data_IF_886132588324
#
_entry.id   IF_886132588324
#
_cell.length_a   1.000
_cell.length_b   1.000
_cell.length_c   1.000
_cell.angle_alpha   90.00
_cell.angle_beta   90.00
_cell.angle_gamma   90.00
#
_symmetry.space_group_name_H-M   'P 1'
#
loop_
_entity.id
_entity.type
_entity.pdbx_description
1 polymer ?
#
# COMPACT_ATOMS: atom_id res chain seq x y z
N UNK A 1 8.54 41.66 -13.63
CA UNK A 1 7.73 41.28 -14.84
C UNK A 1 7.51 39.63 -14.52
N UNK A 2 5.77 39.63 -14.27
CA UNK A 2 5.73 38.21 -13.75
C UNK A 2 6.18 37.19 -14.52
N UNK A 3 6.82 36.18 -13.65
CA UNK A 3 7.21 34.39 -14.63
C UNK A 3 6.18 33.86 -14.14
N UNK A 4 5.73 33.34 -14.93
CA UNK A 4 4.28 32.24 -14.73
C UNK A 4 5.46 31.20 -14.56
N UNK A 5 5.13 30.13 -13.47
CA UNK A 5 6.12 28.96 -14.13
C UNK A 5 5.71 28.24 -15.18
N UNK A 6 6.82 28.59 -15.69
CA UNK A 6 6.75 27.84 -17.92
C UNK A 6 6.05 26.23 -17.48
N UNK A 7 5.91 25.91 -18.65
CA UNK A 7 5.52 24.72 -18.68
C UNK A 7 6.98 23.66 -18.68
N UNK A 8 8.17 24.18 -18.96
CA UNK A 8 9.01 23.37 -19.16
C UNK A 8 9.53 23.67 -17.43
N UNK A 9 9.35 24.54 -16.63
CA UNK A 9 9.69 24.09 -15.21
C UNK A 9 8.63 23.32 -14.44
N UNK A 10 7.13 23.16 -14.51
CA UNK A 10 6.13 22.40 -14.67
C UNK A 10 6.27 21.03 -15.20
N UNK A 11 6.99 20.26 -15.94
CA UNK A 11 7.35 19.34 -16.84
C UNK A 11 9.06 18.73 -15.99
N UNK A 12 10.01 19.83 -15.46
CA UNK A 12 11.25 19.78 -14.86
C UNK A 12 10.78 18.79 -13.52
N UNK A 13 9.96 19.40 -12.93
CA UNK A 13 9.31 19.61 -11.78
C UNK A 13 8.78 18.18 -11.26
N UNK A 14 7.75 17.83 -12.50
CA UNK A 14 7.20 16.14 -12.72
C UNK A 14 8.18 15.08 -12.50
N UNK A 15 9.28 15.14 -14.15
CA UNK A 15 10.19 14.36 -14.13
C UNK A 15 11.44 14.13 -13.17
N UNK A 16 11.59 15.48 -12.22
CA UNK A 16 12.19 15.02 -10.61
C UNK A 16 11.71 14.28 -9.68
N UNK A 17 10.42 14.57 -9.35
CA UNK A 17 9.48 13.60 -8.80
C UNK A 17 9.38 12.25 -8.98
N UNK A 18 9.05 11.83 -10.50
CA UNK A 18 8.94 10.78 -11.25
C UNK A 18 10.33 10.11 -11.41
N UNK A 19 11.46 10.25 -10.89
CA UNK A 19 12.74 10.30 -10.89
C UNK A 19 13.16 9.19 -9.76
N UNK A 20 12.37 9.92 -8.76
CA UNK A 20 12.81 9.34 -7.44
C UNK A 20 11.44 8.19 -6.91
N UNK A 21 10.26 7.98 -7.21
CA UNK A 21 9.26 7.07 -7.11
C UNK A 21 8.69 6.85 -8.23
N UNK A 22 7.53 5.86 -8.68
CA UNK A 22 6.28 6.13 -9.01
C UNK A 22 5.25 6.84 -8.14
N UNK A 23 4.22 7.68 -8.90
CA UNK A 23 3.36 8.23 -8.79
C UNK A 23 2.30 7.85 -9.25
N UNK A 24 0.85 8.01 -8.57
CA UNK A 24 -0.56 7.84 -9.07
C UNK A 24 -0.66 9.16 -10.12
N UNK A 25 -1.91 9.58 -10.84
CA UNK A 25 -1.68 10.52 -11.65
C UNK A 25 -2.26 11.72 -10.65
N UNK A 26 -2.67 11.19 -10.19
CA UNK A 26 -3.87 12.08 -8.86
C UNK A 26 -2.82 12.98 -8.20
N UNK A 27 -2.36 11.97 -7.64
CA UNK A 27 -1.35 12.23 -6.74
C UNK A 27 -0.08 13.22 -6.94
N UNK A 28 0.56 13.15 -8.35
CA UNK A 28 1.63 13.98 -9.29
C UNK A 28 0.57 15.41 -9.21
N UNK A 29 -0.58 15.34 -9.84
CA UNK A 29 -1.50 16.49 -9.53
C UNK A 29 -1.47 16.94 -8.42
N UNK A 30 -1.46 16.87 -7.77
CA UNK A 30 -1.70 17.37 -6.64
C UNK A 30 -0.72 17.68 -5.55
N UNK A 31 0.96 17.18 -6.05
CA UNK A 31 1.89 17.32 -6.22
C UNK A 31 2.42 19.19 -6.77
N UNK A 32 1.77 18.71 -8.18
CA UNK A 32 2.35 19.67 -9.51
C UNK A 32 1.24 21.36 -8.50
N UNK A 33 -0.04 20.90 -8.35
CA UNK A 33 -0.65 21.89 -7.72
C UNK A 33 -0.33 22.79 -6.58
N UNK A 34 0.49 22.08 -5.69
CA UNK A 34 0.78 22.88 -4.59
C UNK A 34 1.88 23.62 -4.47
N UNK A 35 2.37 24.43 -3.53
CA UNK A 35 3.67 25.67 -4.34
C UNK A 35 4.89 24.72 -3.22
N UNK A 36 5.71 24.76 -4.31
CA UNK A 36 7.43 23.96 -4.31
C UNK A 36 7.82 24.38 -2.89
N UNK A 37 8.12 23.15 -2.39
CA UNK A 37 9.01 23.71 -0.83
C UNK A 37 9.93 24.47 -1.56
N UNK A 38 10.19 25.62 -0.74
CA UNK A 38 11.74 25.94 -0.59
C UNK A 38 13.08 25.00 -1.15
N UNK A 39 13.67 25.36 -1.84
CA UNK A 39 15.09 24.33 -2.17
C UNK A 39 15.85 24.76 -0.76
N UNK A 40 15.72 23.61 0.15
CA UNK A 40 17.14 23.99 0.68
C UNK A 40 18.20 24.52 0.51
N UNK A 41 18.68 26.00 0.72
CA UNK A 41 19.77 26.38 0.87
C UNK A 41 20.82 25.46 0.70
N UNK A 42 21.66 25.17 0.43
CA UNK A 42 23.08 24.68 0.02
C UNK A 42 24.00 25.06 1.35
N UNK A 43 24.18 24.51 1.98
CA UNK A 43 24.58 25.26 3.14
C UNK A 43 25.96 25.94 3.31
N UNK A 44 26.62 25.70 1.73
CA UNK A 44 27.76 26.85 1.11
C UNK A 44 26.95 27.89 0.51
N UNK A 45 25.92 28.27 0.22
CA UNK A 45 25.72 29.31 -0.36
C UNK A 45 25.07 30.23 0.95
N UNK A 46 25.24 30.26 1.89
CA UNK A 46 24.44 30.52 3.06
C UNK A 46 25.40 31.31 3.76
N UNK A 47 26.74 31.18 3.50
CA UNK A 47 27.60 31.86 4.26
C UNK A 47 28.21 33.48 3.75
N UNK A 48 27.86 33.33 1.81
CA UNK A 48 28.28 34.73 1.37
C UNK A 48 26.85 35.15 1.15
N UNK A 49 25.87 34.68 1.24
CA UNK A 49 24.18 35.87 0.72
C UNK A 49 24.12 36.62 2.35
N UNK A 50 24.74 36.22 3.23
CA UNK A 50 24.71 37.41 4.50
C UNK A 50 25.39 38.83 3.98
N UNK A 51 25.53 38.66 3.12
CA UNK A 51 27.05 40.07 3.05
C UNK A 51 26.90 40.93 1.68
N UNK A 52 25.92 40.85 0.76
CA UNK A 52 25.23 41.58 -0.50
C UNK A 52 24.27 40.89 -0.78
N UNK A 53 23.45 42.31 -1.03
CA UNK A 53 22.04 42.07 -1.75
C UNK A 53 20.77 42.05 -1.62
N UNK A 54 19.88 43.03 -1.66
CA UNK A 54 18.38 42.07 -1.59
C UNK A 54 18.04 41.17 -2.41
N UNK A 55 17.77 39.81 -2.53
CA UNK A 55 17.09 39.15 -3.92
C UNK A 55 16.54 40.17 -4.89
N UNK A 56 16.94 40.56 -6.10
CA UNK A 56 15.75 41.20 -6.84
C UNK A 56 14.50 40.16 -7.72
N UNK A 57 14.28 38.55 -6.54
CA UNK A 57 13.14 37.84 -7.57
C UNK A 57 12.51 37.70 -5.96
N UNK A 58 13.01 38.12 -4.59
CA UNK A 58 12.01 38.51 -3.61
C UNK A 58 10.78 38.95 -3.65
N UNK A 59 10.02 39.44 -4.65
CA UNK A 59 8.54 40.29 -5.00
C UNK A 59 7.93 39.31 -6.36
N UNK A 60 8.88 38.46 -6.87
CA UNK A 60 8.02 37.05 -7.60
C UNK A 60 7.20 36.38 -7.29
N UNK A 61 6.32 36.80 -7.33
CA UNK A 61 4.55 36.27 -6.90
C UNK A 61 4.49 35.17 -8.11
N UNK A 62 4.81 33.94 -6.96
CA UNK A 62 4.74 32.42 -7.68
C UNK A 62 3.21 32.36 -7.67
N UNK A 63 2.54 32.32 -9.48
CA UNK A 63 1.67 32.01 -9.80
C UNK A 63 1.44 30.63 -9.80
N UNK A 64 0.74 29.62 -8.79
CA UNK A 64 0.32 28.34 -9.10
C UNK A 64 -0.13 28.31 -10.43
N UNK A 65 0.32 26.55 -11.24
CA UNK A 65 -0.09 26.47 -12.52
C UNK A 65 -1.54 26.15 -12.61
N UNK A 66 -2.63 26.57 -13.19
CA UNK A 66 -3.98 25.79 -13.44
C UNK A 66 -3.87 24.37 -13.32
N UNK A 67 -4.95 23.94 -13.23
CA UNK A 67 -5.32 22.67 -13.18
C UNK A 67 -5.44 21.96 -14.68
N UNK A 68 -5.67 22.93 -15.79
CA UNK A 68 -5.76 22.84 -17.37
C UNK A 68 -4.42 22.28 -17.65
N UNK A 69 -3.52 23.53 -16.97
CA UNK A 69 -1.96 23.36 -17.59
C UNK A 69 -1.28 21.76 -16.98
N UNK A 70 -1.61 21.57 -15.67
CA UNK A 70 -1.39 20.17 -15.30
C UNK A 70 -1.58 19.42 -15.62
N UNK A 71 -3.13 19.08 -15.88
CA UNK A 71 -3.66 18.29 -16.49
C UNK A 71 -3.24 17.66 -18.47
N UNK A 72 -2.98 18.80 -18.75
CA UNK A 72 -2.49 18.55 -20.10
C UNK A 72 -1.09 17.68 -19.77
N UNK A 73 -0.06 18.47 -19.05
CA UNK A 73 1.42 18.05 -18.71
C UNK A 73 1.10 16.56 -18.28
N UNK A 74 0.10 15.74 -17.53
CA UNK A 74 0.16 14.84 -17.00
C UNK A 74 -0.47 13.61 -18.21
N UNK A 75 -1.32 14.54 -19.33
CA UNK A 75 -1.06 13.70 -20.80
C UNK A 75 -0.34 13.31 -21.32
N UNK A 76 0.53 14.28 -21.11
CA UNK A 76 2.03 14.03 -22.68
C UNK A 76 2.60 13.25 -21.53
N UNK A 77 2.87 12.90 -20.17
CA UNK A 77 3.31 12.15 -19.67
C UNK A 77 2.89 11.08 -19.71
N UNK A 78 1.40 10.42 -19.46
CA UNK A 78 0.87 9.20 -19.90
C UNK A 78 1.20 8.88 -21.56
N UNK A 79 1.29 9.60 -22.29
CA UNK A 79 1.24 9.28 -23.75
C UNK A 79 2.97 8.98 -23.98
N UNK A 80 3.93 8.97 -23.38
CA UNK A 80 5.01 9.01 -23.06
C UNK A 80 5.37 7.61 -22.29
N UNK A 81 4.31 7.37 -21.85
CA UNK A 81 4.63 6.32 -20.67
C UNK A 81 5.88 6.68 -19.48
N UNK A 82 6.09 7.83 -19.18
CA UNK A 82 6.26 8.05 -17.92
C UNK A 82 6.07 8.15 -16.59
N UNK A 83 4.49 8.18 -16.79
CA UNK A 83 3.49 8.53 -15.61
C UNK A 83 2.50 6.95 -15.95
N UNK A 84 2.20 6.34 -15.01
CA UNK A 84 1.23 5.15 -15.10
C UNK A 84 0.52 4.42 -13.95
N UNK A 85 -0.56 4.64 -14.01
CA UNK A 85 -1.60 4.17 -12.39
C UNK A 85 -1.16 2.82 -12.11
N UNK A 86 -0.91 2.15 -13.49
CA UNK A 86 -1.32 0.48 -13.31
C UNK A 86 0.02 0.11 -12.96
N UNK A 87 1.25 0.89 -13.25
CA UNK A 87 2.42 0.31 -12.52
C UNK A 87 2.85 0.80 -11.42
N UNK A 88 2.46 2.16 -10.91
CA UNK A 88 2.02 2.73 -9.26
C UNK A 88 1.28 1.26 -8.65
N UNK A 89 -0.19 0.77 -9.09
CA UNK A 89 -0.80 -0.23 -8.27
C UNK A 89 -0.17 -0.73 -8.39
N UNK A 90 0.50 -1.38 -9.24
CA UNK A 90 1.51 -2.76 -9.10
C UNK A 90 2.32 -3.00 -8.11
N UNK A 91 3.26 -2.11 -7.86
CA UNK A 91 4.55 -1.65 -7.48
C UNK A 91 4.00 -1.17 -5.66
N UNK A 92 2.82 -0.64 -5.60
CA UNK A 92 2.53 -0.51 -4.43
C UNK A 92 1.83 -1.73 -3.74
N UNK A 93 0.82 -2.45 -4.92
CA UNK A 93 0.66 -3.49 -4.25
C UNK A 93 0.95 -5.02 -3.86
N UNK A 94 2.83 -4.78 -4.52
CA UNK A 94 3.53 -6.12 -4.11
C UNK A 94 4.26 -5.50 -2.78
N UNK A 95 4.65 -4.14 -3.11
CA UNK A 95 4.45 -3.88 -1.49
C UNK A 95 4.07 -4.08 -0.36
N UNK A 96 2.98 -3.78 -0.35
CA UNK A 96 1.99 -4.13 0.87
C UNK A 96 1.03 -5.31 1.15
N UNK A 97 1.23 -5.98 -0.12
CA UNK A 97 0.00 -7.24 0.09
C UNK A 97 0.85 -8.51 1.44
N UNK A 98 1.86 -8.45 1.19
CA UNK A 98 2.54 -9.25 2.38
C UNK A 98 2.17 -8.57 4.37
N UNK A 99 1.66 -7.22 4.05
CA UNK A 99 1.18 -6.76 4.85
C UNK A 99 -0.36 -6.47 5.31
N UNK A 100 -1.26 -6.23 4.32
CA UNK A 100 -2.62 -5.91 4.35
C UNK A 100 -3.60 -6.55 3.50
N UNK A 101 -4.59 -7.08 3.97
CA UNK A 101 -5.47 -7.66 3.14
C UNK A 101 -6.45 -6.91 1.83
N UNK A 102 -6.68 -7.55 0.83
CA UNK A 102 -7.71 -7.01 0.15
C UNK A 102 -8.31 -5.38 0.31
N UNK A 103 -8.99 -6.13 1.07
CA UNK A 103 -10.06 -4.24 1.28
C UNK A 103 -8.71 -2.93 2.12
N UNK A 104 -8.30 -3.49 2.62
CA UNK A 104 -7.46 -2.43 2.77
C UNK A 104 -6.64 -1.23 1.46
N UNK A 105 -6.27 -2.38 0.55
CA UNK A 105 -5.44 -2.43 -0.59
C UNK A 105 -6.46 -1.55 -1.90
N UNK A 106 -7.27 -2.12 -1.91
CA UNK A 106 -8.67 -1.44 -2.44
C UNK A 106 -8.59 0.03 -2.15
N UNK A 107 -9.16 0.36 -0.72
CA UNK A 107 -9.39 1.54 0.11
C UNK A 107 -7.89 2.32 -0.37
N UNK A 108 -6.76 1.93 -0.25
CA UNK A 108 -5.66 2.77 -0.47
C UNK A 108 -5.23 2.98 -2.12
N UNK A 109 -5.83 2.21 -2.82
CA UNK A 109 -5.80 2.34 -4.42
C UNK A 109 -6.63 3.47 -4.78
N UNK A 110 -7.95 3.40 -4.13
CA UNK A 110 -8.60 4.64 -4.61
C UNK A 110 -8.73 5.42 -4.30
N UNK A 111 -8.10 5.64 -2.77
CA UNK A 111 -7.85 7.52 -2.51
C UNK A 111 -6.68 7.91 -3.19
N UNK A 112 -5.87 7.38 -4.11
CA UNK A 112 -4.83 7.55 -4.97
C UNK A 112 -5.52 8.03 -6.44
N UNK A 113 -6.74 7.58 -6.87
CA UNK A 113 -7.49 8.02 -7.72
C UNK A 113 -7.53 6.46 -8.78
N UNK A 114 -6.82 5.72 -8.13
CA UNK A 114 -6.90 4.20 -9.05
C UNK A 114 -8.20 3.73 -9.36
N UNK A 115 -8.37 3.35 -10.78
CA UNK A 115 -9.91 2.82 -11.25
C UNK A 115 -9.73 1.49 -10.38
N UNK A 116 -10.90 0.93 -10.66
CA UNK A 116 -11.40 -0.18 -9.90
C UNK A 116 -11.22 -1.51 -10.87
N UNK A 117 -11.13 -1.27 -12.03
CA UNK A 117 -11.18 -2.17 -13.10
C UNK A 117 -9.30 -2.50 -12.66
N UNK A 118 -8.49 -1.62 -13.11
CA UNK A 118 -6.80 -1.69 -12.49
C UNK A 118 -6.55 -2.24 -11.39
N UNK A 119 -7.72 -1.63 -10.30
CA UNK A 119 -7.46 -2.66 -8.57
C UNK A 119 -7.97 -3.60 -8.83
N UNK A 120 -8.81 -4.19 -9.30
CA UNK A 120 -9.17 -5.53 -9.19
C UNK A 120 -8.33 -6.30 -10.17
N UNK A 121 -7.73 -6.16 -10.93
CA UNK A 121 -6.31 -6.84 -12.10
C UNK A 121 -4.57 -6.89 -10.93
N UNK A 122 -4.38 -6.04 -10.56
CA UNK A 122 -3.48 -5.78 -9.59
C UNK A 122 -3.63 -6.99 -8.59
N UNK A 123 -4.78 -7.04 -8.24
CA UNK A 123 -4.99 -7.65 -7.01
C UNK A 123 -4.81 -9.00 -6.84
N UNK A 124 -5.75 -9.16 -8.49
CA UNK A 124 -6.05 -10.50 -8.97
C UNK A 124 -4.14 -11.37 -8.95
N UNK A 125 -3.19 -10.66 -9.28
CA UNK A 125 -2.24 -11.01 -9.79
C UNK A 125 -1.34 -11.59 -8.31
N UNK A 126 -1.62 -11.02 -7.15
CA UNK A 126 -1.21 -11.17 -5.94
C UNK A 126 -1.40 -12.75 -5.15
N UNK A 127 -0.72 -13.32 -4.41
CA UNK A 127 -0.78 -14.47 -4.07
C UNK A 127 -2.04 -14.00 -2.94
N UNK A 128 -3.19 -15.49 -2.94
CA UNK A 128 -4.51 -15.54 -2.40
C UNK A 128 -4.60 -14.70 -0.82
N UNK A 129 -5.57 -14.12 -0.83
CA UNK A 129 -5.53 -13.30 0.54
C UNK A 129 -5.65 -14.48 1.74
N UNK A 130 -6.51 -15.64 1.47
CA UNK A 130 -6.37 -16.20 2.79
C UNK A 130 -4.64 -17.11 2.93
N UNK A 131 -4.01 -17.70 2.08
CA UNK A 131 -2.25 -17.75 2.41
C UNK A 131 -1.67 -16.49 2.85
N UNK A 132 -1.76 -15.55 2.69
CA UNK A 132 -1.36 -13.98 3.37
C UNK A 132 -1.95 -14.06 4.53
N UNK A 133 -3.07 -13.93 4.49
CA UNK A 133 -3.72 -13.56 6.29
C UNK A 133 -2.76 -14.96 7.15
N UNK A 134 -3.52 -16.23 6.59
CA UNK A 134 -2.79 -17.20 6.94
C UNK A 134 -0.87 -16.74 7.74
N UNK A 135 -0.08 -16.71 6.76
CA UNK A 135 1.40 -15.93 7.16
C UNK A 135 1.27 -14.75 7.96
N UNK A 136 0.30 -13.73 8.07
CA UNK A 136 0.35 -12.68 9.32
C UNK A 136 -0.03 -13.15 10.59
N UNK A 137 -1.07 -14.12 10.26
CA UNK A 137 -1.52 -14.57 11.69
C UNK A 137 -0.43 -15.84 12.40
N UNK A 138 -0.34 -16.43 11.38
CA UNK A 138 1.23 -17.41 12.03
C UNK A 138 2.38 -16.77 12.65
N UNK A 139 2.64 -15.84 11.89
CA UNK A 139 3.76 -14.80 12.68
C UNK A 139 3.38 -14.16 13.80
N UNK A 140 2.25 -13.97 13.73
CA UNK A 140 1.96 -13.03 15.05
C UNK A 140 1.17 -13.40 16.28
N UNK A 141 0.51 -15.25 15.95
CA UNK A 141 -0.24 -15.76 17.01
C UNK A 141 0.08 -17.27 17.15
N UNK A 142 0.54 -18.01 15.95
CA UNK A 142 1.16 -19.07 15.90
C UNK A 142 0.14 -20.19 16.35
N UNK A 143 -0.81 -19.99 17.03
CA UNK A 143 -1.49 -20.76 17.15
C UNK A 143 -3.51 -20.89 17.39
N UNK A 144 -4.29 -21.43 17.03
CA UNK A 144 -5.57 -21.50 17.65
C UNK A 144 -5.95 -20.60 18.36
N UNK A 145 -7.01 -19.97 18.50
CA UNK A 145 -7.69 -19.38 19.43
C UNK A 145 -8.56 -20.38 20.43
N UNK A 146 -7.75 -20.03 21.94
CA UNK A 146 -8.09 -21.69 22.72
C UNK A 146 -9.97 -20.73 23.19
N UNK A 147 -10.19 -19.33 23.19
CA UNK A 147 -11.29 -19.01 23.99
C UNK A 147 -12.12 -17.77 23.36
N UNK A 148 -12.96 -17.15 23.54
CA UNK A 148 -13.78 -16.63 22.97
C UNK A 148 -12.95 -15.28 23.02
N UNK A 149 -12.13 -14.44 24.34
CA UNK A 149 -11.44 -13.47 24.10
C UNK A 149 -10.37 -13.57 23.20
N UNK A 150 -9.62 -14.70 23.34
CA UNK A 150 -8.16 -15.01 22.03
C UNK A 150 -8.78 -14.92 20.53
N UNK A 151 -10.10 -15.51 20.36
CA UNK A 151 -10.88 -15.35 19.28
C UNK A 151 -10.93 -14.17 18.58
N UNK A 152 -11.43 -13.05 19.38
CA UNK A 152 -11.70 -11.73 19.11
C UNK A 152 -10.72 -11.33 19.18
N UNK A 153 -9.34 -11.31 20.07
CA UNK A 153 -8.82 -10.73 19.63
C UNK A 153 -7.66 -10.55 18.56
N UNK A 154 -7.26 -12.58 18.26
CA UNK A 154 -7.00 -12.72 17.05
C UNK A 154 -7.95 -12.03 15.46
N UNK A 155 -9.01 -11.51 15.65
CA UNK A 155 -9.94 -11.22 14.93
C UNK A 155 -9.82 -9.93 14.70
N UNK A 156 -9.61 -9.12 15.54
CA UNK A 156 -9.71 -7.69 15.44
C UNK A 156 -8.19 -7.24 15.15
N UNK A 157 -7.45 -7.97 15.49
CA UNK A 157 -5.67 -8.01 14.72
C UNK A 157 -5.86 -8.09 13.32
N UNK A 158 -6.72 -9.09 12.50
CA UNK A 158 -6.59 -9.46 11.16
C UNK A 158 -7.46 -8.75 10.07
N UNK A 159 -8.86 -7.96 11.15
CA UNK A 159 -9.51 -7.33 10.02
C UNK A 159 -8.97 -5.78 10.55
N UNK A 160 -8.35 -5.55 11.37
CA UNK A 160 -7.40 -3.96 11.21
C UNK A 160 -6.57 -3.81 10.49
N UNK A 161 -5.88 -5.17 9.88
CA UNK A 161 -5.32 -5.21 8.61
C UNK A 161 -5.94 -5.06 7.29
N UNK A 162 -7.32 -4.96 7.12
CA UNK A 162 -8.31 -4.40 5.99
C UNK A 162 -8.42 -6.78 5.21
N UNK A 163 -8.40 -7.79 6.16
CA UNK A 163 -8.74 -8.73 5.65
C UNK A 163 -10.35 -9.38 5.66
N UNK A 164 -10.92 -9.90 4.48
CA UNK A 164 -12.15 -9.90 4.80
C UNK A 164 -12.52 -11.17 6.11
N UNK A 165 -13.59 -10.54 6.57
CA UNK A 165 -13.94 -11.73 7.47
C UNK A 165 -14.17 -13.20 7.53
N UNK A 166 -14.74 -13.49 5.89
CA UNK A 166 -14.54 -14.91 5.75
C UNK A 166 -13.40 -15.85 5.59
N UNK A 167 -12.48 -14.78 5.27
CA UNK A 167 -10.82 -15.12 5.25
C UNK A 167 -10.26 -15.13 6.62
N UNK A 168 -10.62 -14.36 7.27
CA UNK A 168 -10.15 -14.37 9.03
C UNK A 168 -11.10 -15.23 9.74
N UNK A 169 -12.25 -15.80 9.38
CA UNK A 169 -12.88 -17.09 10.06
C UNK A 169 -12.18 -18.34 9.53
N UNK A 170 -11.93 -18.67 8.32
CA UNK A 170 -11.22 -19.86 7.94
C UNK A 170 -9.93 -19.99 8.21
N UNK A 171 -9.15 -19.23 8.22
CA UNK A 171 -7.92 -19.23 8.72
C UNK A 171 -8.10 -19.43 10.64
N UNK A 172 -9.11 -18.63 11.10
CA UNK A 172 -9.02 -19.40 12.72
C UNK A 172 -9.73 -20.65 12.95
N UNK A 173 -10.17 -21.31 12.13
CA UNK A 173 -10.88 -22.31 12.36
C UNK A 173 -9.81 -23.53 11.48
N UNK A 174 -8.57 -22.71 11.26
CA UNK A 174 -7.56 -24.01 10.74
C UNK A 174 -7.79 -24.59 9.14
N UNK A 175 -8.53 -24.01 8.39
CA UNK A 175 -9.19 -24.39 7.14
C UNK A 175 -7.90 -23.31 5.59
N UNK A 176 -7.62 -24.16 4.93
CA UNK A 176 -6.54 -23.59 4.64
C UNK A 176 -5.02 -24.04 4.59
N UNK A 177 -4.79 -25.17 5.80
CA UNK A 177 -3.74 -26.02 6.04
C UNK A 177 -3.83 -27.10 5.06
N UNK A 178 -3.04 -27.29 3.65
CA UNK A 178 -2.96 -28.21 2.88
C UNK A 178 -2.01 -29.28 3.98
N UNK A 179 -2.14 -30.00 3.99
CA UNK A 179 -1.32 -31.54 4.89
C UNK A 179 -0.70 -31.08 5.61
N UNK A 180 -0.83 -31.91 6.79
CA UNK A 180 0.01 -32.52 8.02
C UNK A 180 -0.07 -31.21 9.11
N UNK A 181 -0.98 -31.24 9.72
CA UNK A 181 -0.27 -30.87 11.62
C UNK A 181 -1.19 -31.53 12.67
N UNK A 182 -1.97 -32.62 12.24
CA UNK A 182 -2.06 -33.34 13.37
C UNK A 182 -2.60 -34.91 12.33
N UNK A 183 -1.43 -35.54 12.24
CA UNK A 183 -1.10 -36.99 12.52
C UNK A 183 0.09 -36.90 13.15
N UNK A 184 -0.10 -37.21 14.27
CA UNK A 184 0.56 -37.96 15.33
C UNK A 184 0.20 -38.10 16.65
N UNK A 185 -0.40 -39.52 16.94
CA UNK A 185 -0.70 -40.39 18.22
C UNK A 185 -1.75 -39.42 19.11
N UNK A 186 -3.05 -40.07 18.90
CA UNK A 186 -3.49 -41.38 20.02
C UNK A 186 -4.81 -41.78 19.53
N UNK A 187 -4.80 -43.07 18.85
CA UNK A 187 -5.51 -43.90 19.13
C UNK A 187 -5.04 -45.40 19.27
N UNK A 188 -4.84 -45.32 20.63
CA UNK A 188 -4.48 -46.28 21.69
C UNK A 188 -5.69 -46.33 23.03
N UNK A 189 -7.01 -46.89 22.69
CA UNK A 189 -8.03 -47.61 23.49
C UNK A 189 -8.09 -49.00 23.19
N UNK A 190 -7.18 -49.23 24.35
CA UNK A 190 -7.90 -51.18 24.31
C UNK A 190 -8.77 -51.10 24.30
N UNK A 191 -9.72 -51.77 23.38
CA UNK A 191 -11.46 -52.72 24.34
C UNK A 191 -10.44 -54.00 25.12
N UNK A 192 -10.41 -53.93 25.85
CA UNK A 192 -10.45 -55.14 26.28
C UNK A 192 -11.69 -55.70 26.80
N UNK A 193 -11.81 -56.64 26.82
CA UNK A 193 -13.01 -57.89 27.16
C UNK A 193 -13.37 -58.09 28.48
N UNK A 194 -14.83 -58.19 28.41
CA UNK A 194 -15.78 -58.19 29.85
C UNK A 194 -16.66 -60.07 28.83
N UNK A 195 -15.63 -60.81 28.70
CA UNK A 195 -16.72 -62.26 28.84
C UNK A 195 -16.26 -62.56 30.30
N UNK A 196 -17.63 -62.30 30.72
CA UNK A 196 -18.40 -63.02 31.70
C UNK A 196 -18.83 -64.67 31.50
N UNK A 197 -18.28 -65.91 31.68
CA UNK A 197 -19.58 -67.10 31.88
C UNK A 197 -20.17 -67.26 33.05
N UNK A 198 -21.30 -67.22 32.55
CA UNK A 198 -22.31 -68.34 33.33
C UNK A 198 -22.47 -69.40 33.59
N UNK A 199 -22.31 -69.72 35.04
CA UNK A 199 -22.72 -70.76 35.60
C UNK A 199 -23.88 -70.78 36.95
#
# INVERSE_FOLDING_TARGET
MRLAATTDDLRARALRLLARREYSRQELAGKLLSKPAPRPASRNVKRLADEFAPDPHADDVYEPPTELEVNALLDDLEQRKMLSDNRYAEMRTRSRAPRYGDSRLRQELAQKGIDRDTIASVLSEQPDELSRCRDIWLKKFGQLPRDMNERVKQTRHLASRGFAMRVIQQVLRGEGGGENFFDSDDASCDNNDYNAPNA
#
